data_IF_785656180665
#
_entry.id   IF_785656180665
#
_cell.length_a   1.000
_cell.length_b   1.000
_cell.length_c   1.000
_cell.angle_alpha   90.00
_cell.angle_beta   90.00
_cell.angle_gamma   90.00
#
_symmetry.space_group_name_H-M   'P 1'
#
loop_
_entity.id
_entity.type
_entity.pdbx_description
1 polymer ?
#
# COMPACT_ATOMS: atom_id res chain seq x y z
N UNK A 1 -14.67 2.49 -7.24
CA UNK A 1 -13.42 1.87 -6.29
C UNK A 1 -12.61 2.62 -6.09
N UNK A 2 -11.76 2.49 -4.61
CA UNK A 2 -10.61 3.26 -3.74
C UNK A 2 -9.55 2.76 -4.68
N UNK A 3 -8.47 3.37 -4.86
CA UNK A 3 -7.24 3.14 -5.33
C UNK A 3 -6.67 3.12 -4.12
N UNK A 4 -5.39 2.64 -4.02
CA UNK A 4 -4.35 1.98 -2.86
C UNK A 4 -4.26 3.22 -2.19
N UNK A 5 -3.51 4.51 -2.78
CA UNK A 5 -3.07 5.54 -2.36
C UNK A 5 -4.37 6.30 -1.53
N UNK A 6 -5.78 6.16 -1.68
CA UNK A 6 -6.81 6.74 -1.38
C UNK A 6 -7.24 5.82 0.14
N UNK A 7 -6.57 4.70 -0.35
CA UNK A 7 -7.20 3.18 0.71
C UNK A 7 -6.13 3.80 1.75
N UNK A 8 -4.66 4.44 1.57
CA UNK A 8 -3.73 4.23 2.33
C UNK A 8 -3.83 5.29 3.52
N UNK A 9 -4.36 6.66 2.71
CA UNK A 9 -4.40 7.55 3.28
C UNK A 9 -5.37 7.80 3.97
N UNK A 10 -6.70 7.58 3.45
CA UNK A 10 -8.31 7.56 4.62
C UNK A 10 -7.58 6.77 5.82
N UNK A 11 -7.01 5.45 5.84
CA UNK A 11 -6.67 4.57 7.18
C UNK A 11 -5.98 5.37 7.98
N UNK A 12 -4.32 5.76 7.41
CA UNK A 12 -3.70 6.22 7.98
C UNK A 12 -3.83 7.49 9.18
N UNK A 13 -4.82 8.35 8.05
CA UNK A 13 -5.44 9.28 8.77
C UNK A 13 -6.16 8.67 10.33
N UNK A 14 -7.34 7.64 10.06
CA UNK A 14 -8.56 7.60 11.07
C UNK A 14 -7.41 6.57 12.37
N UNK A 15 -6.09 6.18 12.19
CA UNK A 15 -5.21 5.85 12.64
C UNK A 15 -4.32 6.48 13.40
N UNK A 16 -4.11 8.03 12.96
CA UNK A 16 -3.21 8.89 13.30
C UNK A 16 -1.80 8.13 12.88
N UNK A 17 -1.68 7.66 11.97
CA UNK A 17 -0.18 6.83 11.63
C UNK A 17 0.60 8.04 10.45
N UNK A 18 1.83 7.68 10.51
CA UNK A 18 2.49 8.18 9.47
C UNK A 18 3.24 7.28 8.72
N UNK A 19 3.85 7.78 7.39
CA UNK A 19 4.72 6.57 6.66
C UNK A 19 5.65 6.03 7.52
N UNK A 20 6.51 6.78 8.44
CA UNK A 20 7.38 6.15 9.26
C UNK A 20 6.78 5.18 10.25
N UNK A 21 5.68 5.33 10.95
CA UNK A 21 5.01 4.41 11.83
C UNK A 21 4.53 3.36 11.00
N UNK A 22 3.94 3.39 9.85
CA UNK A 22 3.31 2.31 9.09
C UNK A 22 4.99 1.31 8.27
N UNK A 23 5.80 2.40 7.84
CA UNK A 23 7.16 1.29 7.69
C UNK A 23 7.33 0.49 9.02
N UNK A 24 7.54 1.02 10.31
CA UNK A 24 7.82 0.11 11.14
C UNK A 24 7.24 -1.06 11.96
N UNK A 25 5.86 -0.53 11.18
CA UNK A 25 4.86 -2.09 11.47
C UNK A 25 5.30 -2.85 10.42
N UNK A 26 5.74 -2.83 9.44
CA UNK A 26 5.15 -3.44 8.32
C UNK A 26 7.12 -4.16 7.81
N UNK A 27 7.73 -3.16 8.41
CA UNK A 27 9.16 -3.58 7.62
C UNK A 27 9.19 -2.81 6.27
N UNK A 28 8.39 -2.47 5.14
CA UNK A 28 8.88 -1.80 4.12
C UNK A 28 9.22 -0.63 4.42
N UNK A 29 10.33 -0.81 3.46
CA UNK A 29 10.75 1.05 3.60
C UNK A 29 10.33 2.42 3.47
N UNK A 30 10.20 3.19 4.49
CA UNK A 30 9.46 4.52 4.74
C UNK A 30 9.62 5.45 3.00
N UNK A 31 10.43 4.91 2.39
CA UNK A 31 10.20 5.66 0.85
C UNK A 31 9.15 4.87 -0.14
N UNK A 32 9.31 3.70 0.09
CA UNK A 32 8.44 3.06 -0.64
C UNK A 32 6.84 2.95 0.02
N UNK A 33 7.12 3.45 1.51
CA UNK A 33 5.47 3.60 1.74
C UNK A 33 4.60 4.74 1.10
N UNK A 34 5.67 5.88 1.16
CA UNK A 34 5.39 7.12 0.71
C UNK A 34 5.13 7.32 -0.61
N UNK A 35 5.45 6.10 -1.68
CA UNK A 35 5.43 6.04 -2.64
C UNK A 35 3.86 5.41 -3.41
N UNK A 36 3.63 4.78 -2.20
CA UNK A 36 2.06 3.86 -2.64
C UNK A 36 1.20 4.92 -1.90
N UNK A 37 1.60 5.23 -0.47
CA UNK A 37 0.37 6.69 -0.59
C UNK A 37 0.33 7.56 -1.45
N UNK A 38 1.13 7.69 -2.24
CA UNK A 38 1.07 9.08 -3.46
C UNK A 38 1.09 8.62 -4.38
N UNK A 39 0.98 7.77 -5.35
CA UNK A 39 0.30 6.72 -6.48
C UNK A 39 0.22 5.80 -6.15
N UNK A 40 -0.81 5.28 -5.39
CA UNK A 40 -0.74 3.94 -5.08
C UNK A 40 0.39 2.56 -5.48
N UNK A 41 -0.84 1.78 -6.29
CA UNK A 41 -0.14 1.17 -7.59
C UNK A 41 0.00 0.95 -9.35
N UNK A 42 -0.30 2.42 -9.59
CA UNK A 42 -0.13 3.02 -10.85
C UNK A 42 1.19 3.50 -10.98
N UNK A 43 1.94 3.74 -10.33
CA UNK A 43 3.10 4.52 -10.52
C UNK A 43 4.29 3.70 -10.53
N UNK A 44 5.42 3.84 -11.25
CA UNK A 44 6.53 2.79 -11.75
C UNK A 44 6.77 2.21 -10.71
N UNK A 45 6.53 2.34 -9.53
CA UNK A 45 6.84 1.11 -8.73
C UNK A 45 5.84 1.09 -8.00
N UNK A 46 5.48 -0.61 -8.09
CA UNK A 46 4.15 -1.32 -7.74
C UNK A 46 4.57 -1.96 -6.25
N UNK A 47 3.34 -1.92 -5.45
CA UNK A 47 3.82 -2.82 -4.59
C UNK A 47 3.41 -4.54 -4.75
N UNK A 48 4.60 -5.23 -4.15
CA UNK A 48 4.28 -6.43 -4.14
C UNK A 48 2.80 -7.42 -3.61
N UNK A 49 2.56 -8.13 -3.76
CA UNK A 49 1.61 -9.23 -3.04
C UNK A 49 2.40 -9.42 -1.61
N UNK A 50 3.29 -9.16 -1.53
CA UNK A 50 3.72 -9.72 0.32
C UNK A 50 3.78 -8.18 0.53
N UNK A 51 3.83 -6.70 0.19
CA UNK A 51 4.09 -5.65 0.42
C UNK A 51 2.54 -5.22 1.01
N UNK A 52 1.96 -5.85 0.06
CA UNK A 52 0.25 -5.64 -0.10
C UNK A 52 -0.39 -6.50 1.21
N UNK A 53 0.20 -7.88 1.67
CA UNK A 53 -0.21 -8.44 2.82
C UNK A 53 -0.17 -7.48 4.16
N UNK A 54 1.56 -7.35 4.05
CA UNK A 54 1.80 -6.50 5.00
C UNK A 54 1.27 -5.51 5.31
N UNK A 55 0.98 -4.53 4.78
CA UNK A 55 -0.03 -3.35 4.92
C UNK A 55 -1.32 -3.76 5.15
N UNK A 56 -1.98 -4.86 4.67
CA UNK A 56 -3.57 -4.95 5.32
C UNK A 56 -3.28 -5.13 6.64
N UNK A 57 -2.29 -6.39 7.11
CA UNK A 57 -2.36 -6.71 8.40
C UNK A 57 -2.09 -5.24 9.23
N UNK A 58 -0.91 -4.29 8.86
CA UNK A 58 -0.26 -3.29 9.47
C UNK A 58 -1.54 -2.52 9.96
N UNK A 59 -2.91 -2.41 9.35
CA UNK A 59 -3.87 -1.77 8.88
C UNK A 59 -4.65 -1.77 9.40
N UNK A 60 -4.94 -3.37 9.63
CA UNK A 60 -6.09 -4.46 10.21
C UNK A 60 -7.36 -3.77 8.88
N UNK A 61 -6.86 -4.15 7.71
CA UNK A 61 -7.61 -4.44 6.67
C UNK A 61 -7.63 -5.25 6.23
N UNK A 62 -9.12 -5.75 5.61
CA UNK A 62 -9.14 -7.16 4.64
C UNK A 62 -8.28 -7.48 3.50
N UNK A 63 -7.75 -8.48 3.38
CA UNK A 63 -6.56 -8.43 2.56
C UNK A 63 -7.33 -8.22 1.10
N UNK A 64 -8.64 -9.13 0.41
CA UNK A 64 -9.04 -8.61 -0.27
C UNK A 64 -9.70 -7.13 -0.57
N UNK A 65 -9.93 -6.27 0.03
CA UNK A 65 -9.66 -5.14 -0.41
C UNK A 65 -8.51 -4.25 -0.55
N UNK A 66 -7.91 -4.71 -0.08
CA UNK A 66 -6.19 -3.74 -0.35
C UNK A 66 -5.81 -4.54 -1.57
N UNK A 67 -6.00 -6.20 -2.03
CA UNK A 67 -5.69 -6.22 -3.51
C UNK A 67 -6.66 -6.08 -4.31
N UNK A 68 -8.31 -5.54 -4.08
CA UNK A 68 -9.25 -5.08 -4.72
C UNK A 68 -8.13 -3.34 -5.03
N UNK A 69 -7.83 -2.62 -4.35
CA UNK A 69 -7.63 -0.78 -4.59
C UNK A 69 -5.88 -1.01 -4.95
N UNK A 70 -5.43 -1.93 -5.37
CA UNK A 70 -3.94 -2.15 -6.04
C UNK A 70 -4.38 -2.51 -7.49
N UNK A 71 -5.29 -3.14 -7.43
CA UNK A 71 -6.17 -3.56 -9.11
C UNK A 71 -4.71 -4.89 -9.67
N UNK A 72 -4.99 -5.22 -10.83
CA UNK A 72 -3.98 -5.70 -11.33
C UNK A 72 -2.71 -5.16 -11.36
N UNK A 73 -1.82 -5.93 -11.12
CA UNK A 73 -0.41 -5.40 -10.80
C UNK A 73 -0.38 -5.13 -12.69
N UNK A 74 0.43 -4.42 -12.79
CA UNK A 74 0.26 -3.78 -14.15
C UNK A 74 1.65 -4.69 -14.82
N UNK A 75 1.39 -5.73 -15.77
CA UNK A 75 2.09 -6.64 -16.26
C UNK A 75 3.45 -5.86 -16.65
N UNK A 76 4.06 -6.12 -15.79
CA UNK A 76 5.71 -4.99 -15.98
C UNK A 76 6.45 -5.54 -14.84
N UNK A 77 6.63 -7.27 -14.90
CA UNK A 77 7.88 -7.36 -14.91
C UNK A 77 8.83 -7.47 -16.12
N UNK A 78 9.74 -7.49 -16.53
CA UNK A 78 10.96 -6.99 -18.09
C UNK A 78 11.22 -8.81 -17.73
N UNK A 79 10.52 -9.39 -19.18
CA UNK A 79 10.84 -10.17 -19.93
C UNK A 79 13.09 -10.88 -19.56
#
# INVERSE_FOLDING_TARGET
MADLAQLLHDTMRRQRLDAQALADRTGIRTPRIRVFAQEGATGPICPTEQELRELALALALPLPTVLDAAGPAPAGAPS
#
